data_IF_401014666098
#
_entry.id   IF_401014666098
#
_cell.length_a   1.000
_cell.length_b   1.000
_cell.length_c   1.000
_cell.angle_alpha   90.00
_cell.angle_beta   90.00
_cell.angle_gamma   90.00
#
_symmetry.space_group_name_H-M   'P 1'
#
loop_
_entity.id
_entity.type
_entity.pdbx_description
1 polymer ?
#
# COMPACT_ATOMS: atom_id res chain seq x y z
N UNK A 1 9.96 5.05 -18.49
CA UNK A 1 8.49 5.13 -18.56
C UNK A 1 7.78 6.75 -18.14
N UNK A 2 6.92 6.80 -19.17
CA UNK A 2 6.56 8.21 -19.80
C UNK A 2 5.06 8.49 -18.45
N UNK A 3 4.34 7.63 -18.34
CA UNK A 3 2.76 7.36 -18.10
C UNK A 3 3.36 7.60 -16.27
N UNK A 4 4.30 7.30 -16.10
CA UNK A 4 4.74 7.96 -14.49
C UNK A 4 4.46 9.62 -14.13
N UNK A 5 4.57 10.11 -14.88
CA UNK A 5 4.45 11.79 -15.18
C UNK A 5 3.12 12.03 -14.87
N UNK A 6 1.26 11.48 -15.03
CA UNK A 6 0.49 11.43 -14.54
C UNK A 6 0.16 10.67 -13.72
N UNK A 7 0.55 9.23 -12.86
CA UNK A 7 0.24 9.01 -11.64
C UNK A 7 1.27 9.41 -10.35
N UNK A 8 0.36 9.88 -9.44
CA UNK A 8 0.52 10.09 -8.37
C UNK A 8 -0.45 9.25 -7.14
N UNK A 9 0.94 9.39 -5.95
CA UNK A 9 -0.02 9.03 -4.28
C UNK A 9 0.14 10.17 -3.78
N UNK A 10 -1.47 10.58 -3.02
CA UNK A 10 -1.78 11.40 -2.20
C UNK A 10 -2.16 11.05 -1.00
N UNK A 11 -1.04 11.78 -0.32
CA UNK A 11 -1.38 11.73 1.39
C UNK A 11 -2.50 11.70 2.21
N UNK A 12 -2.54 10.80 2.80
CA UNK A 12 -4.00 10.13 3.85
C UNK A 12 -5.53 9.22 2.53
N UNK A 13 -4.64 9.12 1.49
CA UNK A 13 -5.44 7.98 0.40
C UNK A 13 -4.30 6.88 0.23
N UNK A 14 -5.22 5.65 0.43
CA UNK A 14 -4.30 4.42 -0.05
C UNK A 14 -4.66 4.68 -1.47
N UNK A 15 -3.92 3.99 -2.40
CA UNK A 15 -3.58 3.53 -3.61
C UNK A 15 -3.22 4.86 -4.59
N UNK A 16 -3.16 4.22 -6.03
CA UNK A 16 -2.62 5.62 -7.28
C UNK A 16 -3.49 6.14 -7.46
N UNK A 17 -3.24 7.10 -8.10
CA UNK A 17 -4.28 8.01 -8.79
C UNK A 17 -3.72 8.59 -9.85
N UNK A 18 -4.26 8.64 -11.31
CA UNK A 18 -4.25 9.32 -12.62
C UNK A 18 -4.25 10.99 -12.47
N UNK A 19 -3.74 11.60 -12.44
CA UNK A 19 -4.02 13.21 -12.98
C UNK A 19 -4.43 13.61 -13.79
N UNK A 20 -5.67 14.21 -13.92
CA UNK A 20 -6.39 14.13 -14.71
C UNK A 20 -6.42 16.10 -15.69
N UNK A 21 -7.00 16.64 -14.65
CA UNK A 21 -6.72 18.30 -14.78
C UNK A 21 -6.79 19.01 -13.29
N UNK A 22 -6.07 20.24 -12.87
CA UNK A 22 -6.58 21.06 -12.42
C UNK A 22 -7.62 21.98 -12.06
N UNK A 23 -8.10 22.10 -11.01
CA UNK A 23 -9.76 23.01 -11.03
C UNK A 23 -9.34 24.04 -9.98
N UNK A 24 -10.39 25.16 -9.50
CA UNK A 24 -10.47 25.96 -8.65
C UNK A 24 -10.24 25.95 -7.38
N UNK A 25 -10.71 24.53 -7.07
CA UNK A 25 -10.95 24.55 -5.78
C UNK A 25 -9.35 22.59 -5.19
N UNK A 26 -8.94 22.50 -6.06
CA UNK A 26 -7.59 21.57 -6.01
C UNK A 26 -7.58 20.81 -7.29
N UNK A 27 -7.55 19.48 -7.46
CA UNK A 27 -7.08 18.55 -8.38
C UNK A 27 -8.47 17.56 -8.60
N UNK A 28 -8.76 17.41 -10.39
CA UNK A 28 -9.50 16.12 -10.36
C UNK A 28 -8.24 15.11 -10.60
N UNK A 29 -8.74 13.89 -10.04
CA UNK A 29 -7.85 12.86 -9.90
C UNK A 29 -8.92 11.48 -10.22
N UNK A 30 -8.75 10.82 -10.89
CA UNK A 30 -9.06 9.31 -11.27
C UNK A 30 -8.17 7.98 -10.49
N UNK A 31 -9.20 6.81 -9.81
CA UNK A 31 -8.11 5.98 -8.98
C UNK A 31 -8.02 4.94 -10.38
N UNK A 32 -6.72 4.81 -9.81
CA UNK A 32 -5.79 3.43 -10.79
C UNK A 32 -6.35 2.39 -9.91
N UNK A 33 -7.54 1.72 -10.76
CA UNK A 33 -8.61 0.69 -9.90
C UNK A 33 -9.28 0.53 -11.41
N UNK A 34 -9.81 -0.66 -11.79
CA UNK A 34 -10.86 -0.85 -12.18
C UNK A 34 -12.47 -0.37 -12.61
N UNK A 35 -12.36 0.80 -11.51
CA UNK A 35 -13.39 1.33 -11.30
C UNK A 35 -13.54 2.70 -12.11
N UNK A 36 -12.15 3.07 -11.99
CA UNK A 36 -11.62 4.62 -12.55
C UNK A 36 -12.80 5.27 -11.96
N UNK A 37 -12.80 5.40 -10.47
CA UNK A 37 -13.63 6.88 -10.05
C UNK A 37 -13.00 8.14 -10.28
N UNK A 38 -13.29 9.42 -10.45
CA UNK A 38 -13.09 10.42 -10.43
C UNK A 38 -13.47 11.01 -9.69
N UNK A 39 -12.15 11.76 -8.51
CA UNK A 39 -12.70 12.12 -7.48
C UNK A 39 -11.92 13.83 -7.22
N UNK A 40 -12.58 14.82 -6.83
CA UNK A 40 -11.75 15.72 -6.11
C UNK A 40 -10.55 16.01 -5.33
N UNK A 41 -9.35 16.43 -5.49
CA UNK A 41 -8.80 16.60 -3.84
C UNK A 41 -8.69 17.65 -3.85
N UNK A 42 -8.64 18.09 -2.67
CA UNK A 42 -8.18 19.71 -1.95
C UNK A 42 -6.92 20.00 -2.79
N UNK A 43 -6.42 21.32 -2.79
CA UNK A 43 -5.41 22.04 -3.30
C UNK A 43 -4.62 21.86 -1.83
N UNK A 44 -5.00 21.71 -0.70
CA UNK A 44 -4.56 21.56 0.79
C UNK A 44 -3.60 19.85 0.93
N UNK A 45 -3.95 19.28 -0.12
CA UNK A 45 -3.77 17.95 0.41
C UNK A 45 -2.50 17.54 -0.70
N UNK A 46 -1.53 16.74 0.27
CA UNK A 46 0.09 16.66 -0.16
C UNK A 46 0.25 15.47 -1.36
N UNK A 47 -0.15 15.63 -2.75
CA UNK A 47 0.03 15.05 -3.48
C UNK A 47 1.96 14.69 -4.31
N UNK A 48 2.25 13.75 -4.71
CA UNK A 48 3.60 13.09 -5.06
C UNK A 48 3.55 12.53 -6.48
N UNK A 49 3.58 13.05 -7.57
CA UNK A 49 3.93 12.25 -8.40
C UNK A 49 5.03 10.89 -8.53
N UNK A 50 4.95 9.91 -9.59
CA UNK A 50 5.44 9.17 -9.34
C UNK A 50 7.21 9.69 -9.85
N UNK A 51 6.91 9.79 -10.88
CA UNK A 51 7.76 10.69 -11.58
C UNK A 51 9.32 11.47 -10.79
N UNK A 52 8.39 12.06 -9.67
CA UNK A 52 9.22 13.17 -8.78
C UNK A 52 9.88 12.52 -7.63
N UNK A 53 9.74 10.98 -7.73
CA UNK A 53 9.99 10.13 -6.19
C UNK A 53 11.17 9.44 -6.57
N UNK A 54 12.24 9.28 -5.96
CA UNK A 54 13.66 8.58 -6.09
C UNK A 54 14.21 8.11 -4.93
N UNK A 55 14.53 6.88 -4.77
CA UNK A 55 15.38 6.01 -4.00
C UNK A 55 16.47 7.12 -3.99
N UNK A 56 17.37 6.79 -2.70
CA UNK A 56 17.97 7.36 -2.28
C UNK A 56 19.62 6.34 -1.96
N UNK A 57 20.91 6.42 -3.07
CA UNK A 57 21.57 5.40 -3.25
C UNK A 57 22.73 6.08 -2.33
N UNK A 58 23.58 4.72 -1.75
CA UNK A 58 24.80 5.12 -0.96
C UNK A 58 25.94 6.15 -1.96
N UNK A 59 26.33 5.58 -3.18
CA UNK A 59 26.98 5.77 -3.99
C UNK A 59 27.53 7.41 -3.93
N UNK A 60 27.14 8.40 -4.18
CA UNK A 60 27.36 9.78 -3.67
C UNK A 60 26.32 10.12 -3.24
N UNK A 61 26.25 11.84 -2.77
CA UNK A 61 25.30 12.51 -1.87
C UNK A 61 23.93 12.54 -2.71
N UNK A 62 24.35 12.79 -3.44
CA UNK A 62 23.14 13.29 -4.64
C UNK A 62 22.82 12.09 -5.86
N UNK A 63 23.12 10.83 -5.68
CA UNK A 63 22.82 9.88 -6.19
C UNK A 63 21.53 9.05 -6.03
N UNK A 64 20.22 9.32 -6.89
CA UNK A 64 19.25 8.99 -6.63
C UNK A 64 18.79 8.02 -7.52
N UNK A 65 17.69 6.75 -7.34
CA UNK A 65 17.48 6.04 -8.49
C UNK A 65 15.87 6.24 -8.65
N UNK A 66 15.51 6.48 -9.91
CA UNK A 66 14.21 7.35 -10.10
C UNK A 66 12.97 5.74 -9.80
N UNK A 67 11.98 6.12 -9.76
CA UNK A 67 11.31 4.43 -9.28
C UNK A 67 10.71 4.19 -10.39
N UNK A 68 10.26 4.56 -11.85
CA UNK A 68 10.59 4.11 -13.07
C UNK A 68 11.44 3.05 -12.92
N UNK A 69 12.56 3.02 -12.57
CA UNK A 69 14.06 2.32 -13.04
C UNK A 69 14.29 1.36 -11.71
N UNK A 70 13.52 1.76 -10.60
CA UNK A 70 13.28 1.15 -9.69
C UNK A 70 12.41 -0.21 -10.04
N UNK A 71 11.29 0.53 -10.21
CA UNK A 71 10.02 -0.62 -10.66
C UNK A 71 10.14 -1.97 -11.71
N UNK A 72 11.59 -1.34 -12.89
CA UNK A 72 11.65 -1.93 -14.07
C UNK A 72 12.61 -3.48 -13.23
N UNK A 73 13.42 -3.07 -11.90
CA UNK A 73 14.08 -3.89 -11.70
C UNK A 73 13.46 -4.66 -10.39
N UNK A 74 12.28 -4.16 -9.86
CA UNK A 74 11.54 -5.14 -9.25
C UNK A 74 10.91 -5.95 -10.32
N UNK A 75 10.51 -5.53 -11.38
CA UNK A 75 9.68 -6.54 -12.44
C UNK A 75 10.58 -7.39 -12.82
N UNK A 76 11.97 -6.96 -13.13
CA UNK A 76 12.91 -8.14 -13.51
C UNK A 76 12.91 -9.16 -12.74
N UNK A 77 13.13 -9.07 -11.17
CA UNK A 77 12.82 -9.80 -10.20
C UNK A 77 11.69 -11.00 -10.29
N UNK A 78 10.80 -10.23 -10.06
CA UNK A 78 9.47 -10.88 -9.16
C UNK A 78 8.32 -11.04 -10.76
N UNK A 79 8.29 -10.73 -11.42
CA UNK A 79 7.79 -11.00 -13.12
C UNK A 79 6.60 -10.45 -12.68
N UNK A 80 5.44 -9.57 -12.33
CA UNK A 80 4.80 -9.03 -11.59
C UNK A 80 4.26 -9.53 -10.31
N UNK A 81 4.49 -10.89 -9.52
CA UNK A 81 4.16 -11.10 -7.99
C UNK A 81 5.34 -11.09 -7.16
N UNK A 82 4.53 -10.60 -5.99
CA UNK A 82 5.59 -10.19 -4.96
C UNK A 82 5.12 -11.36 -4.06
N UNK A 83 6.74 -12.62 -3.59
CA UNK A 83 6.15 -13.17 -2.48
C UNK A 83 6.40 -12.79 -1.47
N UNK A 84 6.13 -11.64 -0.83
CA UNK A 84 5.91 -11.12 0.86
C UNK A 84 4.43 -9.89 -0.01
N UNK A 85 3.72 -9.59 0.98
CA UNK A 85 2.23 -9.06 1.45
C UNK A 85 3.16 -7.92 1.82
N UNK A 86 3.07 -6.61 1.29
CA UNK A 86 4.00 -5.35 1.94
C UNK A 86 3.13 -4.42 2.85
N UNK A 87 1.86 -5.13 3.25
CA UNK A 87 1.06 -4.27 4.76
C UNK A 87 1.50 -5.30 5.54
N UNK A 88 2.37 -6.96 5.71
CA UNK A 88 2.56 -8.12 6.98
C UNK A 88 4.04 -8.04 6.95
N UNK A 89 4.94 -8.16 5.49
CA UNK A 89 5.90 -8.30 6.04
C UNK A 89 6.53 -7.46 6.93
N UNK A 90 7.65 -7.77 7.92
CA UNK A 90 8.38 -7.17 8.89
C UNK A 90 9.46 -6.75 7.96
N UNK A 91 9.67 -5.51 8.74
CA UNK A 91 10.52 -4.21 8.33
C UNK A 91 12.44 -4.97 7.72
N UNK A 92 12.74 -6.13 8.75
CA UNK A 92 13.44 -6.68 7.48
C UNK A 92 13.58 -7.38 6.21
N UNK A 93 12.25 -8.26 6.48
CA UNK A 93 12.08 -8.78 4.99
C UNK A 93 11.88 -7.57 3.49
N UNK A 94 12.03 -6.92 4.00
CA UNK A 94 11.64 -5.70 3.28
C UNK A 94 12.93 -5.18 2.62
N UNK A 95 13.87 -4.88 3.95
CA UNK A 95 15.03 -3.96 3.53
C UNK A 95 16.31 -5.23 2.97
N UNK A 96 15.54 -6.78 3.33
CA UNK A 96 16.19 -7.67 2.34
C UNK A 96 15.77 -8.11 1.01
N UNK A 97 14.45 -7.69 0.88
CA UNK A 97 13.98 -7.40 -0.37
C UNK A 97 14.85 -6.54 -1.68
N UNK A 98 14.81 -5.58 -0.58
CA UNK A 98 15.05 -4.39 -1.24
C UNK A 98 16.37 -4.70 -1.87
N UNK A 99 17.90 -4.48 -0.29
CA UNK A 99 18.82 -5.44 -1.00
C UNK A 99 19.35 -6.03 -2.37
N UNK A 100 18.22 -7.16 -2.21
CA UNK A 100 18.18 -8.18 -3.20
C UNK A 100 18.16 -7.71 -4.74
N UNK A 101 17.57 -6.53 -4.73
CA UNK A 101 17.28 -5.56 -6.17
C UNK A 101 17.97 -4.41 -6.49
N UNK A 102 18.27 -3.68 -5.27
CA UNK A 102 19.28 -2.68 -5.56
C UNK A 102 20.25 -2.75 -4.24
N UNK A 103 21.12 -3.38 -4.39
CA UNK A 103 22.30 -3.13 -2.97
C UNK A 103 23.14 -2.34 -2.49
N UNK A 104 23.02 -1.06 -3.15
CA UNK A 104 23.57 -0.11 -2.73
C UNK A 104 22.40 1.44 -2.59
N UNK A 105 21.44 1.07 -2.03
CA UNK A 105 20.52 1.76 -1.40
C UNK A 105 21.32 2.54 -0.21
N UNK A 106 20.39 3.91 -0.07
CA UNK A 106 21.50 4.62 1.61
C UNK A 106 20.19 4.55 2.76
N UNK A 107 21.25 3.29 3.46
CA UNK A 107 20.08 2.85 4.57
C UNK A 107 19.54 3.54 5.50
N UNK A 108 20.24 4.82 5.83
CA UNK A 108 19.96 6.47 7.07
C UNK A 108 18.61 7.04 6.19
N UNK A 109 18.41 6.99 4.69
CA UNK A 109 17.05 7.77 4.21
C UNK A 109 16.24 7.12 4.17
N UNK A 110 16.26 5.48 3.18
CA UNK A 110 15.42 4.76 3.42
C UNK A 110 14.61 4.30 4.26
N UNK A 111 13.74 4.53 4.52
CA UNK A 111 12.76 3.96 5.89
C UNK A 111 11.96 2.71 5.30
N UNK A 112 12.08 1.66 6.27
CA UNK A 112 10.84 0.30 5.74
C UNK A 112 9.46 0.38 5.59
N UNK A 113 8.76 1.80 5.74
CA UNK A 113 7.53 2.12 5.83
C UNK A 113 7.79 3.15 4.18
N UNK A 114 8.66 3.82 3.23
CA UNK A 114 8.84 3.95 2.26
C UNK A 114 9.38 2.70 1.38
N UNK A 115 9.83 1.97 1.59
CA UNK A 115 9.65 0.31 0.60
C UNK A 115 8.30 -0.88 0.36
N UNK A 116 7.62 -0.38 2.37
CA UNK A 116 6.21 -0.80 1.80
C UNK A 116 5.03 0.03 1.07
N UNK A 117 5.64 1.42 0.65
CA UNK A 117 4.79 2.38 0.09
C UNK A 117 5.08 1.97 -1.57
N UNK A 118 6.33 1.99 -2.00
CA UNK A 118 6.82 1.74 -3.07
C UNK A 118 6.46 0.15 -3.81
N UNK A 119 6.79 -1.23 -2.91
CA UNK A 119 6.10 -2.31 -3.08
C UNK A 119 4.30 -2.26 -3.60
N UNK A 120 3.72 -1.40 -2.62
CA UNK A 120 2.58 -1.53 -2.43
C UNK A 120 2.15 -0.82 -3.99
N UNK A 121 2.71 0.39 -4.48
CA UNK A 121 2.52 0.97 -5.53
C UNK A 121 2.79 -0.31 -6.67
N UNK A 122 4.26 -0.64 -6.70
CA UNK A 122 4.39 -1.91 -7.88
C UNK A 122 2.97 -2.86 -8.46
N UNK A 123 2.48 -3.23 -7.43
CA UNK A 123 1.39 -4.58 -7.28
C UNK A 123 0.28 -3.80 -7.72
N UNK A 124 -0.17 -2.65 -7.80
CA UNK A 124 -1.01 -1.89 -7.98
C UNK A 124 -0.72 -1.49 -10.06
N UNK A 125 0.66 -0.83 -10.08
CA UNK A 125 1.08 -0.55 -11.55
C UNK A 125 1.09 -1.75 -12.36
N UNK A 126 1.03 -3.07 -11.92
CA UNK A 126 1.01 -4.04 -12.61
C UNK A 126 -0.21 -4.60 -12.92
N UNK A 127 -1.17 -4.67 -11.84
CA UNK A 127 -2.28 -5.24 -12.03
C UNK A 127 -3.40 -4.07 -13.18
N UNK A 128 -2.89 -3.02 -13.02
CA UNK A 128 -4.21 -2.01 -13.61
C UNK A 128 -2.85 -1.17 -14.94
N UNK A 129 -1.71 -1.14 -15.08
CA UNK A 129 -1.08 -0.76 -16.25
C UNK A 129 0.04 -1.78 -16.40
N UNK A 130 -0.05 -3.00 -16.96
CA UNK A 130 0.99 -3.74 -16.96
C UNK A 130 1.45 -3.59 -18.18
N UNK A 131 1.21 -3.16 -19.13
CA UNK A 131 1.74 -2.41 -20.30
C UNK A 131 3.04 -1.79 -20.27
N UNK A 132 3.15 -1.01 -18.76
CA UNK A 132 3.55 -0.32 -18.49
C UNK A 132 5.98 -0.93 -18.43
N UNK A 133 5.27 -2.22 -18.20
CA UNK A 133 6.68 -3.37 -18.46
C UNK A 133 6.61 -4.08 -19.17
N UNK A 134 5.67 -4.48 -20.29
CA UNK A 134 5.96 -5.06 -21.32
C UNK A 134 6.92 -4.43 -22.81
N UNK A 135 7.75 -5.27 -22.75
CA UNK A 135 8.99 -4.90 -23.93
C UNK A 135 8.52 -6.39 -25.19
N UNK A 136 7.08 -6.34 -25.19
CA UNK A 136 6.83 -7.01 -26.31
C UNK A 136 6.10 -8.48 -25.95
N UNK A 137 4.65 -8.68 -26.34
CA UNK A 137 3.60 -9.47 -25.81
C UNK A 137 3.44 -10.79 -25.44
N UNK A 138 3.13 -11.12 -24.14
CA UNK A 138 2.29 -12.41 -23.82
C UNK A 138 1.34 -11.87 -23.15
N UNK A 139 -0.28 -11.53 -23.46
CA UNK A 139 -1.13 -12.75 -23.75
C UNK A 139 -1.65 -13.06 -22.19
N UNK A 140 -3.11 -13.15 -22.21
CA UNK A 140 -4.00 -14.33 -21.22
C UNK A 140 -3.60 -14.96 -20.05
N UNK A 141 -3.78 -14.59 -19.11
CA UNK A 141 -5.53 -14.61 -18.53
C UNK A 141 -6.03 -14.56 -17.18
N UNK A 142 -7.17 -13.87 -16.80
CA UNK A 142 -7.87 -13.00 -15.78
C UNK A 142 -8.48 -13.70 -14.29
N UNK A 143 -8.27 -13.03 -13.57
CA UNK A 143 -8.99 -13.39 -12.50
C UNK A 143 -8.45 -12.86 -10.79
N UNK A 144 -9.45 -12.18 -9.85
CA UNK A 144 -11.11 -12.34 -9.78
C UNK A 144 -11.28 -11.02 -9.19
N UNK A 145 -12.76 -10.74 -9.97
CA UNK A 145 -13.31 -9.79 -9.44
C UNK A 145 -14.66 -10.89 -8.44
N UNK A 146 -14.42 -9.75 -6.80
CA UNK A 146 -16.07 -10.22 -6.21
C UNK A 146 -16.49 -8.83 -5.29
N UNK A 147 -17.54 -8.34 -5.98
CA UNK A 147 -18.13 -7.32 -5.53
C UNK A 147 -18.78 -7.42 -4.72
N UNK A 148 -18.68 -6.90 -3.34
CA UNK A 148 -19.94 -6.42 -2.38
C UNK A 148 -21.13 -7.37 -2.09
N UNK A 149 -21.62 -7.28 -0.72
CA UNK A 149 -23.00 -7.07 -0.19
C UNK A 149 -22.42 -7.27 1.76
N UNK A 150 -23.19 -5.93 1.88
CA UNK A 150 -23.31 -6.13 3.54
C UNK A 150 -24.91 -5.65 3.60
N UNK A 151 -25.95 -5.16 4.60
CA UNK A 151 -25.13 -5.53 6.12
C UNK A 151 -26.62 -6.07 6.90
N UNK A 152 -26.23 -5.89 8.30
CA UNK A 152 -27.48 -6.15 9.09
C UNK A 152 -27.72 -7.42 9.72
N UNK A 153 -28.60 -8.26 10.55
CA UNK A 153 -28.34 -7.54 12.09
C UNK A 153 -28.28 -8.55 13.26
N UNK A 154 -28.25 -8.05 14.46
CA UNK A 154 -28.32 -9.04 15.91
C UNK A 154 -29.70 -9.33 16.22
N UNK A 155 -29.64 -10.84 16.68
CA UNK A 155 -30.22 -10.78 18.07
C UNK A 155 -29.75 -12.40 18.24
N UNK A 156 -29.19 -12.85 19.55
CA UNK A 156 -29.75 -12.98 21.08
C UNK A 156 -31.13 -14.26 21.01
N UNK A 157 -31.69 -14.90 22.08
CA UNK A 157 -30.48 -15.08 22.98
C UNK A 157 -31.14 -16.66 23.92
N UNK A 158 -30.23 -17.06 25.21
CA UNK A 158 -30.52 -17.97 26.04
C UNK A 158 -31.11 -19.76 25.10
N UNK A 159 -30.81 -20.41 26.66
CA UNK A 159 -30.87 -20.66 27.53
C UNK A 159 -30.28 -22.14 28.28
N UNK A 160 -29.44 -21.92 28.84
CA UNK A 160 -29.37 -22.07 30.22
C UNK A 160 -29.62 -23.78 30.92
N UNK A 161 -29.47 -24.40 32.32
CA UNK A 161 -29.14 -23.71 33.35
C UNK A 161 -28.87 -24.48 34.46
N UNK A 162 -27.88 -23.95 35.65
CA UNK A 162 -27.86 -24.52 37.19
C UNK A 162 -26.81 -26.12 37.18
N UNK A 163 -26.46 -26.12 38.41
CA UNK A 163 -25.82 -25.69 39.69
C UNK A 163 -24.81 -25.87 40.89
N UNK A 164 -24.39 -25.92 41.42
CA UNK A 164 -24.48 -25.16 42.63
C UNK A 164 -23.14 -24.32 42.98
N UNK A 165 -22.58 -23.93 44.34
CA UNK A 165 -22.81 -22.59 45.27
C UNK A 165 -21.53 -21.81 45.29
N UNK A 166 -21.59 -20.65 45.62
CA UNK A 166 -22.38 -20.18 46.85
C UNK A 166 -22.29 -20.20 47.95
N UNK A 167 -21.14 -19.08 48.55
CA UNK A 167 -21.17 -18.36 49.85
C UNK A 167 -19.78 -17.48 50.02
N UNK A 168 -20.07 -16.42 50.17
CA UNK A 168 -19.13 -15.15 51.14
C UNK A 168 -20.16 -15.49 52.60
N UNK A 169 -20.39 -14.51 53.46
CA UNK A 169 -19.39 -12.93 53.23
C UNK A 169 -18.66 -12.78 54.56
N UNK A 170 -17.81 -11.73 55.01
CA UNK A 170 -18.09 -11.09 55.93
C UNK A 170 -16.84 -10.15 56.68
N UNK A 171 -16.67 -8.54 56.65
CA UNK A 171 -15.50 -8.12 57.39
C UNK A 171 -15.62 -8.17 58.98
N UNK A 172 -14.64 -8.17 60.12
CA UNK A 172 -14.34 -6.82 61.05
C UNK A 172 -12.91 -7.47 61.45
N UNK A 173 -11.80 -6.29 61.68
CA UNK A 173 -11.58 -5.55 62.96
C UNK A 173 -10.19 -7.10 63.30
N UNK A 174 -9.31 -6.30 63.95
CA UNK A 174 -8.56 -5.14 64.36
C UNK A 174 -7.20 -5.36 65.18
N UNK A 175 -6.56 -4.22 65.16
CA UNK A 175 -5.52 -4.23 66.23
C UNK A 175 -4.63 -4.95 67.55
N UNK A 176 -4.07 -5.75 67.85
CA UNK A 176 -3.44 -5.00 68.77
C UNK A 176 -1.50 -5.04 68.44
#
# INVERSE_FOLDING_TARGET
>A
MELLNEIAHISGKSGLFRVLKPTRTGVIVETLDALKQKSVVSGQTRISVLKDISLYLDDHQDSTLPLGDLFQLIHSVCQGSLNIEPKKASDAELFGLLASIVPNYDSDRVYASDIKKILSWYLILVTNTPDMFQTAPAAEEPKAEKVVKAPKAAKEVKEATEEKAAKAPKKAKATK
#
